data_IF_179355171902
#
_entry.id   IF_179355171902
#
_cell.length_a   1.000
_cell.length_b   1.000
_cell.length_c   1.000
_cell.angle_alpha   90.00
_cell.angle_beta   90.00
_cell.angle_gamma   90.00
#
_symmetry.space_group_name_H-M   'P 1'
#
loop_
_entity.id
_entity.type
_entity.pdbx_description
1 polymer ?
#
# COMPACT_ATOMS: atom_id res chain seq x y z
N UNK A 1 -2.58 -62.98 52.73
CA UNK A 1 -4.34 -62.63 52.63
C UNK A 1 -4.26 -62.63 51.39
N UNK A 2 -5.37 -63.71 50.37
CA UNK A 2 -5.04 -63.69 48.56
C UNK A 2 -6.87 -63.35 48.47
N UNK A 3 -6.71 -62.42 47.44
CA UNK A 3 -7.97 -62.58 46.96
C UNK A 3 -7.47 -62.26 45.57
N UNK A 4 -8.27 -62.76 44.35
CA UNK A 4 -8.44 -63.04 43.23
C UNK A 4 -9.88 -62.21 42.21
N UNK A 5 -9.69 -61.83 41.18
CA UNK A 5 -11.36 -61.53 40.76
C UNK A 5 -10.07 -61.19 39.15
N UNK A 6 -11.03 -61.54 38.52
CA UNK A 6 -10.71 -61.16 37.07
C UNK A 6 -12.07 -60.79 36.33
N UNK A 7 -12.23 -60.01 35.03
CA UNK A 7 -12.90 -60.43 33.68
C UNK A 7 -13.90 -58.92 33.52
N UNK A 8 -13.53 -58.30 31.97
CA UNK A 8 -14.00 -57.95 31.12
C UNK A 8 -15.53 -56.84 30.92
N UNK A 9 -15.34 -55.98 30.55
CA UNK A 9 -17.28 -55.78 29.64
C UNK A 9 -16.65 -54.75 28.56
N UNK A 10 -16.59 -55.13 27.32
CA UNK A 10 -16.75 -54.04 25.97
C UNK A 10 -18.14 -53.41 26.15
N UNK A 11 -17.99 -52.12 25.28
CA UNK A 11 -18.75 -51.62 24.19
C UNK A 11 -18.54 -50.14 23.58
N UNK A 12 -18.56 -50.38 22.72
CA UNK A 12 -18.54 -49.56 21.58
C UNK A 12 -19.76 -48.57 21.52
N UNK A 13 -19.64 -47.18 21.67
CA UNK A 13 -20.72 -46.32 21.10
C UNK A 13 -20.19 -45.23 20.14
N UNK A 14 -20.60 -45.29 19.20
CA UNK A 14 -20.71 -44.67 18.10
C UNK A 14 -21.23 -43.60 18.06
N UNK A 15 -20.93 -42.44 18.01
CA UNK A 15 -22.24 -40.96 17.83
C UNK A 15 -21.53 -40.02 17.00
N UNK A 16 -22.06 -40.52 15.77
CA UNK A 16 -22.62 -39.30 14.62
C UNK A 16 -21.74 -37.82 14.92
N UNK A 17 -21.23 -37.78 14.23
CA UNK A 17 -20.55 -35.86 13.51
C UNK A 17 -22.73 -35.52 13.05
N UNK A 18 -23.29 -34.57 13.19
CA UNK A 18 -23.03 -33.43 12.42
C UNK A 18 -22.25 -32.09 11.91
N UNK A 19 -21.89 -32.57 11.28
CA UNK A 19 -21.34 -31.24 9.64
C UNK A 19 -22.34 -30.19 9.88
N UNK A 20 -22.09 -28.86 10.58
CA UNK A 20 -22.59 -27.68 9.97
C UNK A 20 -22.37 -26.60 10.75
N UNK A 21 -20.69 -26.21 10.82
CA UNK A 21 -20.96 -24.99 11.37
C UNK A 21 -19.93 -24.18 10.60
N UNK A 22 -20.26 -23.33 9.10
CA UNK A 22 -19.56 -22.81 8.82
C UNK A 22 -19.34 -21.52 9.51
N UNK A 23 -17.87 -21.99 10.32
CA UNK A 23 -17.57 -20.21 10.82
C UNK A 23 -17.51 -19.34 9.48
N UNK A 24 -18.49 -18.75 9.65
CA UNK A 24 -18.25 -17.42 8.82
C UNK A 24 -16.91 -16.35 9.39
N UNK A 25 -16.22 -17.17 8.13
CA UNK A 25 -15.17 -16.18 8.01
C UNK A 25 -15.75 -14.68 7.86
N UNK A 26 -15.51 -14.18 9.04
CA UNK A 26 -16.03 -13.07 9.20
C UNK A 26 -15.01 -12.27 8.00
N UNK A 27 -15.29 -11.55 6.63
CA UNK A 27 -13.96 -11.42 5.41
C UNK A 27 -13.12 -10.14 6.16
N UNK A 28 -12.10 -11.53 6.18
CA UNK A 28 -10.67 -10.28 6.38
C UNK A 28 -11.29 -8.67 5.92
N UNK A 29 -11.10 -7.95 6.62
CA UNK A 29 -11.33 -6.31 6.17
C UNK A 29 -10.09 -6.52 5.53
N UNK A 30 -10.16 -6.36 4.46
CA UNK A 30 -9.58 -5.66 3.46
C UNK A 30 -9.66 -4.22 3.79
N UNK A 31 -9.14 -3.88 4.64
CA UNK A 31 -8.62 -2.25 4.69
C UNK A 31 -7.99 -2.09 3.58
N UNK A 32 -9.16 -1.51 2.59
CA UNK A 32 -8.31 -0.54 1.76
C UNK A 32 -8.38 0.44 2.15
N UNK A 33 -6.86 0.55 2.52
CA UNK A 33 -6.22 2.22 3.20
C UNK A 33 -6.42 2.98 1.59
N UNK A 34 -7.61 3.33 1.58
CA UNK A 34 -7.65 4.41 0.40
C UNK A 34 -6.59 6.01 0.92
N UNK A 35 -5.72 5.65 1.50
CA UNK A 35 -4.64 6.40 1.83
C UNK A 35 -3.02 6.43 1.11
N UNK A 36 -3.38 7.14 -0.05
CA UNK A 36 -2.49 7.50 -0.89
C UNK A 36 -0.93 8.37 -0.13
N UNK A 37 -0.12 7.69 0.05
CA UNK A 37 1.55 7.75 -0.12
C UNK A 37 1.78 7.59 1.81
N UNK A 38 2.79 6.61 1.80
CA UNK A 38 3.64 6.42 2.75
C UNK A 38 3.65 4.81 3.54
N UNK A 39 4.63 3.88 3.28
CA UNK A 39 4.96 2.98 3.88
C UNK A 39 5.22 3.29 5.07
N UNK A 40 4.25 1.81 6.08
CA UNK A 40 4.86 1.78 7.76
C UNK A 40 6.01 1.67 8.04
N UNK A 41 6.83 2.24 8.82
CA UNK A 41 8.04 2.26 9.65
C UNK A 41 8.63 1.07 9.31
N UNK A 42 7.67 -0.01 9.83
CA UNK A 42 7.95 -1.66 9.92
C UNK A 42 8.55 -1.73 8.99
N UNK A 43 7.60 -1.75 7.32
CA UNK A 43 8.16 -2.22 6.17
C UNK A 43 9.43 -1.82 5.66
N UNK A 44 9.60 -0.38 5.85
CA UNK A 44 10.95 0.19 5.41
C UNK A 44 11.69 -0.30 6.33
N UNK A 45 11.79 -0.89 7.79
CA UNK A 45 12.71 -1.32 7.81
C UNK A 45 12.81 -2.93 7.74
N UNK A 46 12.06 -3.89 7.62
CA UNK A 46 11.88 -4.97 6.72
C UNK A 46 12.46 -5.43 5.67
N UNK A 47 12.50 -4.59 5.04
CA UNK A 47 12.90 -4.44 3.22
C UNK A 47 14.44 -4.23 3.59
N UNK A 48 14.85 -3.34 3.89
CA UNK A 48 15.99 -2.66 4.18
C UNK A 48 17.13 -2.55 4.64
N UNK A 49 16.56 -3.38 6.13
CA UNK A 49 17.34 -4.15 7.50
C UNK A 49 17.32 -5.26 7.73
N UNK A 50 17.23 -6.20 7.15
CA UNK A 50 17.21 -7.93 7.42
C UNK A 50 18.24 -8.14 8.65
N UNK A 51 17.69 -8.26 9.45
CA UNK A 51 18.58 -8.32 11.21
C UNK A 51 17.59 -7.91 12.20
N UNK A 52 17.06 -6.61 11.93
CA UNK A 52 16.17 -5.81 12.70
C UNK A 52 15.12 -5.79 13.07
N UNK A 53 14.60 -7.41 12.54
CA UNK A 53 13.10 -7.39 12.29
C UNK A 53 12.09 -7.46 13.83
N UNK A 54 12.89 -7.57 14.54
CA UNK A 54 11.74 -7.07 16.28
C UNK A 54 11.89 -5.81 16.76
N UNK A 55 12.03 -4.71 15.75
CA UNK A 55 11.79 -3.18 16.19
C UNK A 55 10.42 -3.09 16.35
N UNK A 56 10.05 -2.35 17.38
CA UNK A 56 8.67 -1.78 18.30
C UNK A 56 8.55 -0.53 17.35
N UNK A 57 9.45 0.13 16.89
CA UNK A 57 9.44 1.26 16.55
C UNK A 57 11.32 2.00 15.94
N UNK A 58 11.06 3.34 15.76
CA UNK A 58 12.20 3.99 15.14
C UNK A 58 12.30 5.51 16.33
N UNK A 59 13.94 5.59 15.72
CA UNK A 59 13.61 7.31 16.10
C UNK A 59 14.73 7.81 15.03
N UNK A 60 13.94 8.57 14.46
CA UNK A 60 14.45 9.13 13.37
C UNK A 60 15.35 10.64 13.46
N UNK A 61 16.63 10.32 13.08
CA UNK A 61 17.55 11.19 13.55
C UNK A 61 18.32 12.18 12.32
N UNK A 62 18.04 11.20 11.40
CA UNK A 62 18.09 12.73 9.92
C UNK A 62 17.39 12.42 8.88
N UNK A 63 16.82 13.49 7.92
CA UNK A 63 15.90 13.42 6.78
C UNK A 63 16.40 14.36 6.04
N UNK A 64 16.41 13.64 4.45
CA UNK A 64 16.97 14.58 3.63
C UNK A 64 16.07 15.65 3.35
N UNK A 65 16.51 16.73 4.02
CA UNK A 65 15.66 18.24 3.84
C UNK A 65 15.46 18.86 2.70
N UNK A 66 16.47 18.33 1.42
CA UNK A 66 16.18 18.93 0.32
C UNK A 66 15.09 17.89 -1.19
N UNK A 67 15.10 16.56 -0.53
CA UNK A 67 14.29 16.20 -0.90
C UNK A 67 12.60 16.01 -1.60
N UNK A 68 11.89 17.16 -0.46
CA UNK A 68 10.92 17.86 -0.12
C UNK A 68 10.19 17.64 1.65
N UNK A 69 8.69 17.89 1.52
CA UNK A 69 8.52 18.11 2.22
C UNK A 69 7.90 16.54 3.47
N UNK A 70 8.91 16.44 4.25
CA UNK A 70 8.46 15.06 4.90
C UNK A 70 7.07 15.46 5.77
N UNK A 71 6.46 14.17 6.19
CA UNK A 71 5.49 13.70 6.88
C UNK A 71 5.40 12.50 7.38
N UNK A 72 4.79 12.72 8.73
CA UNK A 72 4.42 11.31 8.90
C UNK A 72 2.79 11.07 9.42
N UNK A 73 2.22 9.65 9.52
CA UNK A 73 0.76 9.41 10.18
C UNK A 73 0.92 8.71 11.21
N UNK A 74 0.28 8.93 12.55
CA UNK A 74 0.19 7.21 13.46
C UNK A 74 -1.38 7.45 13.37
N UNK A 75 -2.16 7.65 12.40
CA UNK A 75 -3.53 6.84 12.85
C UNK A 75 -3.63 6.37 11.43
N UNK A 76 -2.58 5.38 10.83
CA UNK A 76 -2.77 4.55 9.54
C UNK A 76 -2.95 5.61 7.75
N UNK A 77 -2.50 6.71 8.03
CA UNK A 77 -2.40 7.78 6.70
C UNK A 77 -3.47 8.78 6.83
N UNK A 78 -4.51 8.71 8.13
CA UNK A 78 -5.70 9.62 7.41
C UNK A 78 -5.51 11.24 8.24
N UNK A 79 -4.49 11.34 8.93
CA UNK A 79 -3.70 12.38 9.03
C UNK A 79 -2.52 12.50 8.97
N UNK A 80 -1.86 13.46 7.93
CA UNK A 80 -0.33 13.91 8.23
C UNK A 80 -0.16 15.14 8.74
N UNK A 81 1.23 15.13 9.43
CA UNK A 81 2.01 16.17 10.10
C UNK A 81 3.23 16.27 9.82
N UNK A 82 3.22 17.14 9.32
CA UNK A 82 4.76 17.76 9.01
C UNK A 82 5.83 17.30 9.89
N UNK A 83 6.94 17.13 9.15
CA UNK A 83 8.34 16.64 9.88
C UNK A 83 9.14 17.82 9.60
N UNK A 84 9.78 18.47 11.12
CA UNK A 84 11.10 19.48 11.65
C UNK A 84 11.98 18.99 11.15
N UNK A 85 12.29 18.82 9.56
CA UNK A 85 13.60 18.45 9.64
C UNK A 85 14.99 19.14 9.97
N UNK A 86 14.64 20.51 10.48
CA UNK A 86 15.73 21.19 10.96
C UNK A 86 15.81 21.51 11.90
N UNK A 87 15.18 20.41 13.44
CA UNK A 87 15.17 19.77 14.28
C UNK A 87 15.92 18.59 14.48
N UNK A 88 15.36 17.21 13.26
CA UNK A 88 16.45 16.29 13.41
C UNK A 88 17.43 16.19 12.96
N UNK A 89 17.64 16.99 12.29
CA UNK A 89 19.11 17.41 11.38
C UNK A 89 19.54 18.12 12.23
N UNK A 90 19.77 18.54 13.14
CA UNK A 90 20.13 19.71 14.12
C UNK A 90 21.32 18.74 14.96
N UNK A 91 22.29 19.06 15.24
CA UNK A 91 23.41 18.59 16.30
C UNK A 91 22.69 19.25 17.13
N UNK A 92 22.78 17.77 18.34
CA UNK A 92 22.17 17.71 19.94
C UNK A 92 21.20 16.23 20.25
N UNK A 93 21.55 15.45 19.73
CA UNK A 93 20.87 14.15 19.61
C UNK A 93 19.20 14.29 19.73
N UNK A 94 18.64 15.20 19.12
CA UNK A 94 16.88 14.98 19.12
C UNK A 94 16.30 14.67 17.82
N UNK A 95 15.43 13.49 18.03
CA UNK A 95 15.18 12.26 17.29
C UNK A 95 13.67 12.52 17.09
N UNK A 96 12.75 11.98 16.04
CA UNK A 96 11.39 12.04 16.08
C UNK A 96 10.86 10.31 16.64
N UNK A 97 10.23 10.31 17.52
CA UNK A 97 10.22 8.62 17.54
C UNK A 97 8.93 8.43 16.71
N UNK A 98 8.88 7.31 16.01
CA UNK A 98 7.95 6.64 15.57
C UNK A 98 7.67 5.00 15.71
N UNK A 99 6.27 5.18 16.12
CA UNK A 99 5.74 3.12 16.26
C UNK A 99 5.98 2.35 14.76
N UNK A 100 6.13 1.62 14.47
CA UNK A 100 6.63 0.58 13.55
C UNK A 100 5.01 0.81 12.88
N UNK A 101 3.84 0.85 13.21
CA UNK A 101 3.12 1.37 12.23
C UNK A 101 2.77 2.50 11.78
N UNK A 102 3.38 3.43 12.61
CA UNK A 102 3.91 4.56 11.56
C UNK A 102 3.77 4.77 10.45
N UNK A 103 3.41 5.47 9.72
CA UNK A 103 3.66 5.66 8.11
C UNK A 103 4.11 7.18 8.06
N UNK A 104 5.84 6.65 6.65
CA UNK A 104 6.33 7.71 6.56
C UNK A 104 6.37 8.10 4.96
N UNK A 105 6.17 9.05 4.82
CA UNK A 105 6.21 10.06 3.40
C UNK A 105 7.04 11.06 2.85
N UNK A 106 7.02 11.26 1.84
CA UNK A 106 7.93 13.00 1.66
C UNK A 106 7.13 13.35 -0.19
N UNK A 107 7.25 14.59 0.54
CA UNK A 107 6.53 14.95 -1.14
C UNK A 107 6.98 15.92 -1.93
N UNK A 108 7.88 15.27 -3.00
CA UNK A 108 8.92 16.05 -3.57
C UNK A 108 8.98 17.33 -4.03
N UNK A 109 9.73 18.21 -3.53
CA UNK A 109 9.35 19.87 -4.36
C UNK A 109 9.42 19.57 -5.81
N UNK A 110 8.73 20.45 -6.76
CA UNK A 110 8.60 20.30 -8.01
C UNK A 110 9.87 20.83 -8.63
N UNK A 111 9.86 19.72 -9.68
CA UNK A 111 11.10 20.09 -10.84
C UNK A 111 12.39 19.12 -10.86
N UNK A 112 12.51 18.41 -9.49
CA UNK A 112 13.56 17.33 -9.46
C UNK A 112 13.36 16.00 -9.39
N UNK A 113 13.61 15.15 -10.60
CA UNK A 113 13.74 13.63 -10.04
C UNK A 113 14.73 13.65 -9.37
N UNK A 114 14.12 12.83 -8.21
CA UNK A 114 14.37 12.60 -7.04
C UNK A 114 14.60 10.85 -7.07
N UNK A 115 15.84 10.39 -7.35
CA UNK A 115 16.27 8.99 -7.25
C UNK A 115 16.32 8.25 -6.54
N UNK A 116 16.78 9.37 -4.98
CA UNK A 116 16.80 8.67 -3.75
C UNK A 116 17.21 9.47 -2.53
N UNK A 117 16.57 9.44 -1.56
CA UNK A 117 16.80 10.46 -0.25
C UNK A 117 17.06 9.64 0.98
N UNK A 118 17.42 10.11 1.71
CA UNK A 118 18.69 9.69 2.50
C UNK A 118 17.82 9.97 3.94
N UNK A 119 17.64 8.39 4.58
CA UNK A 119 17.11 8.78 6.05
C UNK A 119 17.96 7.81 7.05
N UNK A 120 18.20 8.37 8.32
CA UNK A 120 18.93 8.05 9.68
C UNK A 120 17.63 7.54 10.46
N UNK A 121 17.85 6.59 11.19
CA UNK A 121 17.28 6.05 12.42
C UNK A 121 18.13 5.02 13.18
N UNK A 122 17.78 4.70 14.08
CA UNK A 122 17.95 3.81 15.47
C UNK A 122 16.86 3.05 15.32
N UNK A 123 16.77 1.75 15.29
CA UNK A 123 15.51 1.07 16.17
C UNK A 123 15.59 0.95 17.33
N UNK A 124 14.00 0.63 17.94
CA UNK A 124 13.87 0.67 18.87
C UNK A 124 13.39 -0.48 19.96
N UNK A 125 13.26 -1.23 20.60
CA UNK A 125 12.77 -2.51 21.01
C UNK A 125 11.26 -2.48 21.81
N UNK A 126 11.21 -1.47 22.00
CA UNK A 126 10.06 -0.90 22.89
C UNK A 126 9.07 0.12 22.01
N UNK A 127 7.83 0.17 22.00
CA UNK A 127 6.56 1.12 21.33
C UNK A 127 7.19 2.30 22.22
N UNK A 128 6.83 3.56 21.39
CA UNK A 128 6.90 4.49 22.40
C UNK A 128 5.24 5.05 22.84
N UNK A 129 4.00 4.93 22.62
CA UNK A 129 2.98 4.54 22.76
C UNK A 129 2.72 5.78 23.05
N UNK A 130 2.23 6.75 24.41
CA UNK A 130 1.54 8.22 23.92
C UNK A 130 2.89 9.06 23.21
N UNK A 131 4.48 8.52 23.00
CA UNK A 131 5.31 9.81 22.67
C UNK A 131 5.40 9.14 21.13
N UNK A 132 4.55 8.37 20.65
CA UNK A 132 4.69 8.11 19.30
C UNK A 132 4.62 9.86 18.80
N UNK A 133 5.45 9.85 17.77
CA UNK A 133 4.92 11.24 17.24
C UNK A 133 5.70 12.32 17.72
N UNK A 134 6.66 12.07 18.86
CA UNK A 134 7.40 13.11 19.53
C UNK A 134 8.63 13.37 19.46
N UNK A 135 8.65 14.93 19.19
CA UNK A 135 10.47 14.76 19.32
C UNK A 135 11.06 14.97 20.77
N UNK A 136 12.34 13.50 20.94
CA UNK A 136 12.79 13.20 21.91
C UNK A 136 14.25 13.30 21.99
N UNK A 137 15.38 13.69 23.16
CA UNK A 137 16.33 13.60 22.92
C UNK A 137 17.11 12.02 23.14
N UNK A 138 18.13 11.78 22.46
CA UNK A 138 18.22 10.46 22.34
C UNK A 138 19.90 10.14 22.71
N UNK A 139 20.55 9.36 23.19
CA UNK A 139 22.21 9.01 23.52
C UNK A 139 23.08 8.79 21.94
N UNK A 140 23.79 9.14 21.63
CA UNK A 140 24.61 9.35 20.53
C UNK A 140 25.70 7.81 20.78
N UNK A 141 26.29 7.79 21.73
CA UNK A 141 27.04 7.36 21.37
C UNK A 141 27.42 5.57 22.83
N UNK A 142 26.50 6.16 23.86
CA UNK A 142 26.57 4.92 24.38
C UNK A 142 25.34 4.16 24.58
N UNK A 143 24.80 3.48 23.61
CA UNK A 143 24.04 2.58 23.40
C UNK A 143 24.45 0.87 23.55
N UNK A 144 24.40 0.84 24.95
CA UNK A 144 24.64 -0.33 24.83
C UNK A 144 23.59 -1.29 24.91
N UNK A 145 24.04 -2.48 23.65
CA UNK A 145 22.33 -3.06 23.22
C UNK A 145 21.66 -2.38 21.81
N UNK A 146 22.29 -2.69 20.37
CA UNK A 146 21.45 -3.25 19.15
C UNK A 146 20.94 -1.90 18.30
N UNK A 147 21.01 -0.70 19.27
CA UNK A 147 20.59 0.62 18.25
C UNK A 147 21.73 1.41 17.76
N UNK A 148 22.56 0.71 17.03
CA UNK A 148 23.11 2.00 16.13
C UNK A 148 22.14 2.07 15.18
N UNK A 149 22.93 3.49 15.00
CA UNK A 149 22.02 4.48 13.42
C UNK A 149 22.16 3.61 12.47
N UNK A 150 21.12 3.27 11.61
CA UNK A 150 21.44 3.24 10.74
C UNK A 150 21.03 4.11 9.42
N UNK A 151 21.85 4.69 8.42
CA UNK A 151 21.68 5.39 7.35
C UNK A 151 21.27 4.66 6.14
N UNK A 152 19.88 4.70 5.35
CA UNK A 152 19.62 4.48 4.12
C UNK A 152 19.66 5.48 3.08
N UNK A 153 19.61 4.76 1.88
CA UNK A 153 19.16 6.07 0.51
C UNK A 153 18.22 4.74 -0.08
N UNK A 154 17.03 5.69 0.10
CA UNK A 154 16.14 5.32 -0.49
C UNK A 154 14.98 6.06 -1.49
N UNK A 155 14.61 4.98 -2.84
CA UNK A 155 13.96 5.57 -3.46
C UNK A 155 12.62 6.29 -3.00
N UNK A 156 12.06 6.93 -3.99
CA UNK A 156 10.39 7.61 -3.61
C UNK A 156 9.46 6.32 -3.45
N UNK A 157 9.30 5.67 -4.24
CA UNK A 157 8.53 3.95 -3.85
C UNK A 157 8.33 3.02 -2.61
N UNK A 158 9.91 3.39 -2.10
CA UNK A 158 9.91 2.72 -0.57
C UNK A 158 10.19 3.67 0.37
N UNK A 159 9.72 4.55 0.43
CA UNK A 159 9.03 5.51 1.04
C UNK A 159 7.28 5.57 1.05
N UNK A 160 6.97 6.60 0.24
CA UNK A 160 5.54 6.65 0.26
C UNK A 160 5.23 5.33 -0.60
N UNK A 161 5.30 4.52 -0.98
CA UNK A 161 4.42 3.00 -1.76
C UNK A 161 4.48 3.58 -2.90
N UNK A 162 4.05 2.42 -3.38
CA UNK A 162 3.66 2.19 -4.55
C UNK A 162 2.35 2.90 -4.71
N UNK A 163 1.87 4.19 -5.75
CA UNK A 163 1.08 4.64 -5.98
C UNK A 163 -0.14 3.31 -6.63
N UNK A 164 -1.31 3.49 -5.86
CA UNK A 164 -2.58 2.48 -6.44
C UNK A 164 -2.81 2.43 -8.26
N UNK A 165 -2.63 1.26 -8.85
CA UNK A 165 -3.06 1.55 -9.88
C UNK A 165 -4.31 2.49 -10.44
N UNK A 166 -4.37 3.63 -10.94
CA UNK A 166 -5.27 3.65 -11.28
C UNK A 166 -5.78 3.96 -12.55
N UNK A 167 -6.71 2.55 -12.78
CA UNK A 167 -6.74 2.41 -14.31
C UNK A 167 -7.61 3.75 -14.99
N UNK A 168 -6.40 4.86 -15.36
CA UNK A 168 -7.10 5.73 -15.83
C UNK A 168 -7.89 5.30 -17.11
N UNK A 169 -9.20 5.37 -17.54
CA UNK A 169 -9.43 5.57 -18.72
C UNK A 169 -9.12 5.94 -19.54
N UNK A 170 -8.60 4.76 -20.75
CA UNK A 170 -7.94 5.93 -21.68
C UNK A 170 -9.06 6.80 -22.59
N UNK A 171 -8.22 7.90 -22.58
CA UNK A 171 -9.02 9.34 -22.97
C UNK A 171 -9.60 9.06 -24.59
N UNK A 172 -11.18 8.97 -23.99
CA UNK A 172 -11.83 8.34 -25.48
C UNK A 172 -12.05 9.32 -26.14
N UNK A 173 -11.37 9.53 -27.55
CA UNK A 173 -11.10 10.25 -28.47
C UNK A 173 -12.59 10.88 -28.67
N UNK A 174 -13.13 12.02 -28.63
CA UNK A 174 -14.62 11.93 -29.26
C UNK A 174 -14.58 12.46 -30.50
N UNK A 175 -13.42 13.09 -31.21
CA UNK A 175 -13.24 13.00 -32.41
C UNK A 175 -13.00 12.08 -33.34
N UNK A 176 -12.47 11.26 -32.94
CA UNK A 176 -12.59 9.48 -33.67
C UNK A 176 -13.77 8.63 -33.71
N UNK A 177 -14.70 9.13 -32.45
CA UNK A 177 -15.80 8.15 -32.18
C UNK A 177 -16.81 9.05 -33.17
N UNK A 178 -17.01 10.05 -33.41
CA UNK A 178 -17.87 10.95 -34.28
C UNK A 178 -17.59 11.09 -35.72
N UNK A 179 -16.08 10.60 -35.79
CA UNK A 179 -15.86 10.67 -37.45
C UNK A 179 -16.12 9.02 -37.68
N UNK A 180 -16.32 7.86 -36.60
CA UNK A 180 -16.66 6.54 -37.17
C UNK A 180 -17.84 6.40 -36.55
N UNK A 181 -18.73 7.00 -36.41
CA UNK A 181 -20.17 7.40 -36.41
C UNK A 181 -20.49 7.98 -37.50
N UNK A 182 -20.14 8.88 -38.14
CA UNK A 182 -20.69 9.56 -39.43
C UNK A 182 -19.76 8.90 -40.44
N UNK A 183 -18.63 7.94 -40.61
CA UNK A 183 -18.33 7.04 -41.62
C UNK A 183 -19.33 5.88 -41.71
N UNK A 184 -20.24 5.35 -40.22
CA UNK A 184 -20.95 4.39 -40.47
C UNK A 184 -22.00 4.57 -41.08
N UNK A 185 -22.81 6.14 -40.61
CA UNK A 185 -23.86 6.15 -41.54
C UNK A 185 -23.94 6.59 -43.10
N UNK A 186 -22.68 7.04 -43.47
CA UNK A 186 -22.28 7.39 -45.04
C UNK A 186 -22.00 5.93 -45.53
N UNK A 187 -21.42 4.78 -44.71
CA UNK A 187 -21.64 3.11 -45.26
C UNK A 187 -23.03 2.69 -44.92
N UNK A 188 -24.11 3.44 -44.25
CA UNK A 188 -25.54 2.64 -44.19
C UNK A 188 -26.45 3.78 -45.25
N UNK A 189 -25.91 5.21 -45.42
CA UNK A 189 -26.61 5.32 -46.77
C UNK A 189 -26.32 4.72 -48.17
N UNK A 190 -24.64 4.73 -48.46
CA UNK A 190 -24.75 4.30 -49.73
C UNK A 190 -25.26 2.72 -49.87
N UNK A 191 -25.05 2.12 -49.13
CA UNK A 191 -25.90 0.53 -48.94
C UNK A 191 -27.03 0.61 -49.37
N UNK A 192 -27.82 1.38 -49.03
CA UNK A 192 -29.47 2.04 -49.33
C UNK A 192 -29.67 2.49 -50.94
N UNK A 193 -28.53 3.40 -51.32
CA UNK A 193 -28.78 3.85 -52.53
C UNK A 193 -28.10 2.38 -53.50
N UNK A 194 -27.27 1.44 -53.41
CA UNK A 194 -27.01 0.61 -54.17
C UNK A 194 -28.10 -0.46 -53.75
N UNK A 195 -28.76 -0.91 -53.29
CA UNK A 195 -30.04 -1.79 -53.09
C UNK A 195 -30.96 -0.87 -54.03
N UNK A 196 -31.38 0.15 -54.33
CA UNK A 196 -32.45 0.81 -54.62
C UNK A 196 -32.30 1.03 -56.26
N UNK A 197 -31.01 1.01 -56.70
CA UNK A 197 -30.53 1.02 -58.16
C UNK A 197 -30.51 -0.82 -58.75
N UNK A 198 -30.54 -1.29 -57.89
CA UNK A 198 -30.63 -2.83 -58.09
C UNK A 198 -32.13 -3.30 -58.72
N UNK A 199 -33.12 -2.93 -58.17
CA UNK A 199 -34.64 -2.66 -58.45
C UNK A 199 -35.13 -1.79 -59.85
N UNK A 200 -34.56 -1.12 -60.30
CA UNK A 200 -35.02 -0.65 -61.72
C UNK A 200 -34.46 -1.10 -62.83
N UNK A 201 -34.14 -2.05 -63.19
CA UNK A 201 -33.47 -2.30 -64.32
C UNK A 201 -34.44 -3.77 -64.89
N UNK A 202 -35.46 -4.02 -64.59
CA UNK A 202 -36.40 -4.73 -64.65
C UNK A 202 -38.04 -4.56 -64.92
N UNK A 203 -37.94 -4.14 -66.62
CA UNK A 203 -39.50 -3.89 -67.36
C UNK A 203 -39.58 -2.96 -68.17
N UNK A 204 -38.55 -3.42 -69.24
CA UNK A 204 -39.20 -2.74 -70.72
C UNK A 204 -39.09 -3.65 -71.66
N UNK A 205 -40.93 -4.37 -71.78
CA UNK A 205 -41.00 -5.33 -72.88
C UNK A 205 -42.89 -5.15 -73.19
N UNK A 206 -42.80 -3.79 -73.77
CA UNK A 206 -43.47 -4.38 -75.28
C UNK A 206 -44.51 -5.50 -75.24
N UNK A 207 -46.13 -4.91 -75.39
CA UNK A 207 -46.80 -4.89 -76.27
C UNK A 207 -48.25 -4.75 -75.66
#
# INVERSE_FOLDING_TARGET
>A
MTVDASIQGSATSTSRQPRSERRTAAPATVHCATGLGGNPVAHIVEENCPGTLAAAGVVIEHLDSQAGTWQFSTDDGQTWRAIRTDLVNRPGNMGLALDRDARLRVLPFGGHRVSGVRVAFHTVQRGHGQGNGSYRAYASDDREDGSRTVTLVLGLSAINGTPPAVHVPRPRNKRALVQRAAAAAAAASSSSLSSSSASLTGSMAMA
#
